data_IF_901659741662
#
_entry.id   IF_901659741662
#
_cell.length_a   1.000
_cell.length_b   1.000
_cell.length_c   1.000
_cell.angle_alpha   90.00
_cell.angle_beta   90.00
_cell.angle_gamma   90.00
#
_symmetry.space_group_name_H-M   'P 1'
#
loop_
_entity.id
_entity.type
_entity.pdbx_description
1 polymer ?
#
# COMPACT_ATOMS: atom_id res chain seq x y z
N UNK A 1 -6.55 -7.42 18.08
CA UNK A 1 -5.80 -6.12 18.09
C UNK A 1 -6.84 -5.84 16.89
N UNK A 2 -7.67 -4.53 16.86
CA UNK A 2 -8.98 -4.12 15.70
C UNK A 2 -7.86 -2.95 14.67
N UNK A 3 -7.77 -3.82 13.30
CA UNK A 3 -6.96 -3.23 12.45
C UNK A 3 -7.91 -1.71 12.15
N UNK A 4 -6.96 -0.43 12.37
CA UNK A 4 -8.13 0.38 11.97
C UNK A 4 -7.22 1.52 10.61
N UNK A 5 -7.78 2.34 10.06
CA UNK A 5 -6.96 3.38 8.91
C UNK A 5 -5.61 3.34 9.70
N UNK A 6 -6.04 3.94 10.78
CA UNK A 6 -4.63 4.78 11.42
C UNK A 6 -3.52 3.68 11.11
N UNK A 7 -3.30 2.53 11.96
CA UNK A 7 -2.73 1.85 12.53
C UNK A 7 -2.28 1.07 10.69
N UNK A 8 -3.20 0.81 9.97
CA UNK A 8 -2.35 1.07 8.49
C UNK A 8 -1.57 2.26 8.00
N UNK A 9 -2.18 2.96 7.92
CA UNK A 9 -1.27 3.89 6.98
C UNK A 9 -0.44 4.64 8.07
N UNK A 10 -0.03 3.73 9.56
CA UNK A 10 1.60 4.03 10.14
C UNK A 10 2.49 2.62 9.91
N UNK A 11 1.58 1.65 9.48
CA UNK A 11 2.37 0.45 9.37
C UNK A 11 3.03 0.49 7.67
N UNK A 12 2.38 1.04 6.85
CA UNK A 12 2.81 1.17 5.34
C UNK A 12 3.89 2.44 5.26
N UNK A 13 3.71 3.58 6.54
CA UNK A 13 4.33 4.59 6.14
C UNK A 13 5.91 4.12 6.93
N UNK A 14 6.16 3.10 7.97
CA UNK A 14 7.13 2.46 8.57
C UNK A 14 7.89 1.22 7.54
N UNK A 15 6.84 1.00 6.55
CA UNK A 15 7.69 -0.51 5.34
C UNK A 15 8.07 0.61 4.27
N UNK A 16 7.45 1.78 4.11
CA UNK A 16 8.02 2.94 3.16
C UNK A 16 9.47 3.25 3.17
N UNK A 17 9.46 3.39 4.60
CA UNK A 17 10.91 3.75 5.23
C UNK A 17 12.29 2.72 4.87
N UNK A 18 11.37 1.37 5.70
CA UNK A 18 12.62 0.37 5.80
C UNK A 18 12.75 0.19 3.99
N UNK A 19 12.07 0.12 2.93
CA UNK A 19 12.28 -0.11 1.79
C UNK A 19 13.36 1.49 1.28
N UNK A 20 13.81 2.70 1.63
CA UNK A 20 14.34 3.27 1.54
C UNK A 20 14.20 4.56 0.56
N UNK A 21 12.83 4.39 0.42
CA UNK A 21 11.86 5.15 -0.74
C UNK A 21 12.05 6.83 0.02
N UNK A 22 12.47 7.30 0.68
CA UNK A 22 12.70 8.27 1.52
C UNK A 22 13.35 9.52 1.03
N UNK A 23 14.16 9.22 -0.48
CA UNK A 23 15.04 10.02 -1.13
C UNK A 23 14.40 10.20 -2.49
N UNK A 24 14.43 11.89 -2.63
CA UNK A 24 13.76 11.99 -3.92
C UNK A 24 12.56 12.08 -4.80
N UNK A 25 12.10 10.71 -4.30
CA UNK A 25 11.07 10.89 -4.99
C UNK A 25 9.40 10.74 -4.05
N UNK A 26 9.59 11.91 -2.76
CA UNK A 26 8.16 11.86 -2.29
C UNK A 26 7.10 12.11 -2.34
N UNK A 27 6.90 13.19 -3.64
CA UNK A 27 5.73 13.08 -4.16
C UNK A 27 4.74 12.05 -4.69
N UNK A 28 6.68 11.48 -5.51
CA UNK A 28 5.68 10.37 -6.84
C UNK A 28 5.23 9.59 -5.70
N UNK A 29 5.91 9.17 -4.51
CA UNK A 29 5.50 7.91 -3.61
C UNK A 29 4.51 7.96 -3.11
N UNK A 30 3.94 9.30 -2.80
CA UNK A 30 2.83 9.73 -1.56
C UNK A 30 1.93 9.55 -2.18
N UNK A 31 1.41 10.14 -3.63
CA UNK A 31 0.35 9.39 -4.52
C UNK A 31 0.10 7.88 -4.36
N UNK A 32 1.05 7.17 -4.70
CA UNK A 32 0.89 5.84 -5.26
C UNK A 32 0.85 5.18 -3.36
N UNK A 33 1.17 5.58 -2.38
CA UNK A 33 0.86 5.20 -1.16
C UNK A 33 -0.27 4.94 -0.68
N UNK A 34 -0.56 6.72 -1.40
CA UNK A 34 -2.03 6.83 -0.34
C UNK A 34 -2.95 5.76 -1.10
N UNK A 35 -3.15 5.53 -2.74
CA UNK A 35 -3.64 4.17 -3.26
C UNK A 35 -3.63 3.35 -2.46
N UNK A 36 -2.73 2.51 -2.03
CA UNK A 36 -2.54 1.23 -1.16
C UNK A 36 -2.86 1.19 -0.09
N UNK A 37 -3.17 2.26 0.67
CA UNK A 37 -4.23 2.74 1.76
C UNK A 37 -5.39 2.80 1.75
N UNK A 38 -5.89 3.53 0.06
CA UNK A 38 -7.25 3.53 -0.40
C UNK A 38 -8.24 2.33 -0.15
N UNK A 39 -7.53 1.06 -0.49
CA UNK A 39 -7.98 0.06 -0.44
C UNK A 39 -8.44 -0.53 0.28
N UNK A 40 -8.35 0.07 2.04
CA UNK A 40 -8.81 -0.32 2.90
C UNK A 40 -10.60 0.43 2.82
N UNK A 41 -10.69 1.23 1.99
CA UNK A 41 -12.50 1.26 1.41
C UNK A 41 -13.19 0.67 0.33
N UNK A 42 -12.47 0.00 0.14
CA UNK A 42 -13.00 -0.83 -0.98
C UNK A 42 -13.83 -2.25 -0.39
N UNK A 43 -15.04 -2.82 -0.59
CA UNK A 43 -16.17 -3.62 -0.62
C UNK A 43 -14.64 -4.97 -0.22
N UNK A 44 -14.94 -5.65 0.78
CA UNK A 44 -14.18 -6.97 0.68
C UNK A 44 -14.10 -7.56 -0.43
N UNK A 45 -15.26 -7.62 -1.43
CA UNK A 45 -15.56 -8.74 -2.52
C UNK A 45 -14.43 -7.67 -3.67
N UNK A 46 -13.98 -6.47 -3.80
CA UNK A 46 -13.55 -5.55 -4.96
C UNK A 46 -11.84 -5.63 -4.14
N UNK A 47 -11.81 -5.55 -2.85
CA UNK A 47 -10.49 -5.46 -2.92
C UNK A 47 -9.63 -6.33 -3.09
N UNK A 48 -9.66 -7.61 -3.83
CA UNK A 48 -8.40 -8.13 -4.50
C UNK A 48 -8.29 -7.21 -6.27
N UNK A 49 -9.29 -7.52 -6.89
CA UNK A 49 -9.82 -6.68 -7.90
C UNK A 49 -8.67 -5.16 -7.97
N UNK A 50 -8.76 -4.42 -7.01
CA UNK A 50 -8.40 -3.33 -6.37
C UNK A 50 -7.06 -2.95 -6.13
N UNK A 51 -6.29 -4.62 -5.32
CA UNK A 51 -5.24 -4.60 -5.29
C UNK A 51 -4.49 -4.98 -6.64
N UNK A 52 -5.13 -6.04 -7.76
CA UNK A 52 -4.52 -6.07 -9.06
C UNK A 52 -4.17 -5.22 -9.89
N UNK A 53 -5.63 -4.08 -10.10
CA UNK A 53 -5.19 -3.07 -10.72
C UNK A 53 -4.00 -1.80 -10.34
N UNK A 54 -4.06 -2.10 -9.52
CA UNK A 54 -3.01 -0.94 -8.54
C UNK A 54 -1.70 -1.52 -8.63
N UNK A 55 -1.15 -2.73 -8.67
CA UNK A 55 -0.43 -3.37 -9.02
C UNK A 55 -0.20 -3.38 -10.53
N UNK A 56 -0.98 -3.48 -11.29
CA UNK A 56 -0.34 -3.84 -12.66
C UNK A 56 -0.28 -2.20 -13.34
N UNK A 57 -0.73 -1.49 -12.43
CA UNK A 57 -0.75 0.08 -12.88
C UNK A 57 0.27 0.83 -12.62
N UNK A 58 1.09 0.01 -11.22
CA UNK A 58 2.52 0.96 -10.00
C UNK A 58 3.54 0.72 -10.71
N UNK A 59 4.54 1.18 -10.52
CA UNK A 59 5.92 1.00 -10.77
C UNK A 59 6.76 -0.07 -10.32
N UNK A 60 7.22 -1.04 -11.18
CA UNK A 60 7.93 -2.22 -10.11
C UNK A 60 8.39 -2.26 -8.76
N UNK A 61 9.06 -0.49 -8.73
CA UNK A 61 10.21 -0.24 -7.42
C UNK A 61 8.81 -0.03 -6.32
N UNK A 62 7.64 -0.39 -6.87
CA UNK A 62 6.62 -0.16 -6.01
C UNK A 62 5.70 -1.98 -5.57
N UNK A 63 6.42 -2.91 -6.32
CA UNK A 63 5.81 -4.09 -5.90
C UNK A 63 6.20 -4.27 -4.20
N UNK A 64 7.14 -4.26 -3.75
CA UNK A 64 7.93 -4.59 -2.37
C UNK A 64 7.06 -4.18 -1.46
N UNK A 65 5.99 -3.26 -2.02
CA UNK A 65 5.22 -2.43 -0.99
C UNK A 65 3.96 -2.73 -1.08
N UNK A 66 3.60 -2.94 -2.09
CA UNK A 66 2.33 -4.03 -2.23
C UNK A 66 2.37 -5.28 -2.30
N UNK A 67 3.53 -5.81 -1.93
CA UNK A 67 3.62 -7.54 -1.64
C UNK A 67 3.46 -7.32 -0.20
N UNK A 68 3.76 -6.39 0.46
CA UNK A 68 3.61 -6.16 2.01
C UNK A 68 2.73 -6.27 2.18
N UNK A 69 1.50 -5.15 1.88
CA UNK A 69 0.41 -5.20 2.11
C UNK A 69 -0.42 -6.14 1.77
N UNK A 70 -0.44 -7.26 0.46
CA UNK A 70 -1.20 -8.24 0.43
C UNK A 70 -0.76 -9.47 1.59
N UNK A 71 0.36 -9.22 1.70
CA UNK A 71 0.98 -10.46 2.77
C UNK A 71 0.39 -10.29 4.36
N UNK A 72 0.06 -9.25 4.46
CA UNK A 72 -0.25 -8.67 5.72
C UNK A 72 -1.94 -8.31 6.15
N UNK A 73 -2.21 -8.00 4.88
CA UNK A 73 -4.03 -7.41 5.14
C UNK A 73 -5.09 -8.50 3.99
N UNK A 74 -4.67 -9.21 2.89
CA UNK A 74 -6.01 -9.49 2.23
C UNK A 74 -5.81 -11.61 2.19
N UNK A 75 -4.59 -11.68 3.09
CA UNK A 75 -4.65 -13.51 3.59
C UNK A 75 -5.65 -13.17 4.63
#
# INVERSE_FOLDING_TARGET
>A
MSGCFFHLQNNIQRKVQELGFKTNYEQVFAHNISKIAALAFLQPVDVSQGFDDLHNSSAPMLHPLLDYFEDTYTL
#
